data_IF_125238823608
#
_entry.id   IF_125238823608
#
_cell.length_a   1.000
_cell.length_b   1.000
_cell.length_c   1.000
_cell.angle_alpha   90.00
_cell.angle_beta   90.00
_cell.angle_gamma   90.00
#
_symmetry.space_group_name_H-M   'P 1'
#
loop_
_entity.id
_entity.type
_entity.pdbx_description
1 polymer ?
#
# COMPACT_ATOMS: atom_id res chain seq x y z
N UNK A 1 -12.50 -7.66 15.35
CA UNK A 1 -11.71 -8.31 14.50
C UNK A 1 -11.78 -9.09 13.50
N UNK A 2 -10.71 -9.16 12.57
CA UNK A 2 -10.74 -9.86 11.21
C UNK A 2 -11.93 -10.95 11.20
N UNK A 3 -12.05 -11.63 10.49
CA UNK A 3 -13.21 -12.55 10.05
C UNK A 3 -11.91 -13.43 8.92
N UNK A 4 -11.75 -14.26 9.84
CA UNK A 4 -10.49 -15.54 9.13
C UNK A 4 -11.41 -16.85 8.39
N UNK A 5 -10.59 -17.14 7.16
CA UNK A 5 -11.15 -18.25 6.30
C UNK A 5 -10.12 -18.72 6.00
N UNK A 6 -9.75 -19.70 6.36
CA UNK A 6 -8.49 -20.65 6.04
C UNK A 6 -9.10 -22.68 5.18
N UNK A 7 -8.40 -23.16 5.29
CA UNK A 7 -7.55 -24.03 4.19
C UNK A 7 -8.22 -24.21 2.51
N UNK A 8 -8.38 -22.86 2.01
CA UNK A 8 -8.60 -22.56 0.80
C UNK A 8 -7.34 -23.00 -0.11
N UNK A 9 -7.72 -23.74 -1.54
CA UNK A 9 -6.46 -23.97 -1.86
C UNK A 9 -6.34 -22.92 -3.01
N UNK A 10 -4.77 -22.66 -3.17
CA UNK A 10 -4.37 -21.95 -4.02
C UNK A 10 -5.44 -21.27 -5.37
N UNK A 11 -5.45 -22.18 -6.01
CA UNK A 11 -6.63 -22.08 -7.23
C UNK A 11 -7.67 -21.63 -7.26
N UNK A 12 -8.09 -21.93 -5.57
CA UNK A 12 -9.60 -20.94 -5.65
C UNK A 12 -9.43 -20.02 -4.61
N UNK A 13 -8.49 -19.63 -4.49
CA UNK A 13 -8.23 -18.04 -3.78
C UNK A 13 -8.91 -16.71 -4.21
N UNK A 14 -9.04 -16.44 -5.34
CA UNK A 14 -9.34 -14.95 -6.23
C UNK A 14 -10.54 -15.10 -6.24
N UNK A 15 -11.64 -16.78 -6.22
CA UNK A 15 -13.16 -16.51 -6.00
C UNK A 15 -13.61 -16.02 -4.56
N UNK A 16 -12.53 -16.70 -3.71
CA UNK A 16 -13.26 -16.50 -2.14
C UNK A 16 -12.75 -14.66 -2.59
N UNK A 17 -11.95 -14.18 -2.46
CA UNK A 17 -11.51 -12.84 -2.73
C UNK A 17 -12.31 -11.66 -3.53
N UNK A 18 -13.07 -12.16 -4.38
CA UNK A 18 -13.99 -12.02 -5.48
C UNK A 18 -15.34 -11.90 -4.06
N UNK A 19 -15.37 -13.14 -3.55
CA UNK A 19 -16.62 -13.07 -2.86
C UNK A 19 -16.91 -12.35 -1.88
N UNK A 20 -15.50 -12.00 -1.00
CA UNK A 20 -15.29 -11.45 0.42
C UNK A 20 -15.36 -9.72 -0.26
N UNK A 21 -14.97 -9.39 -1.60
CA UNK A 21 -14.96 -7.87 -2.12
C UNK A 21 -16.31 -7.76 -2.42
N UNK A 22 -17.20 -8.61 -2.20
CA UNK A 22 -18.86 -7.66 -2.70
C UNK A 22 -19.37 -7.77 -1.22
N UNK A 23 -18.80 -7.82 0.26
CA UNK A 23 -19.28 -7.46 1.47
C UNK A 23 -18.96 -6.47 1.83
N UNK A 24 -17.91 -6.01 0.93
CA UNK A 24 -16.57 -4.84 1.86
C UNK A 24 -17.48 -3.50 1.18
N UNK A 25 -18.14 -2.30 1.93
CA UNK A 25 -17.87 -0.82 1.93
C UNK A 25 -16.87 -0.52 1.30
N UNK A 26 -16.96 0.21 -0.04
CA UNK A 26 -15.76 1.14 -0.60
C UNK A 26 -14.95 -0.16 -1.34
N UNK A 27 -13.81 0.55 -1.29
CA UNK A 27 -13.12 0.10 -2.54
C UNK A 27 -11.98 -0.84 -1.94
N UNK A 28 -11.93 -2.66 -2.09
CA UNK A 28 -11.32 -3.25 -1.26
C UNK A 28 -9.82 -3.23 -1.55
N UNK A 29 -8.62 -3.63 -0.50
CA UNK A 29 -7.75 -3.48 -0.53
C UNK A 29 -6.87 -4.84 -0.34
N UNK A 30 -5.98 -5.55 -0.77
CA UNK A 30 -5.33 -6.95 -0.70
C UNK A 30 -3.70 -6.85 -0.33
N UNK A 31 -3.51 -7.64 0.82
CA UNK A 31 -1.82 -7.47 0.71
C UNK A 31 -1.38 -9.04 1.26
N UNK A 32 -0.74 -9.68 0.49
CA UNK A 32 0.16 -10.67 0.70
C UNK A 32 1.27 -11.20 1.73
N UNK A 33 1.24 -11.67 2.76
CA UNK A 33 2.10 -11.50 3.86
C UNK A 33 2.82 -12.93 3.69
N UNK A 34 4.59 -12.61 3.45
CA UNK A 34 5.51 -13.58 4.23
C UNK A 34 5.55 -14.05 4.91
N UNK A 35 6.27 -15.14 5.58
CA UNK A 35 6.44 -15.88 7.11
C UNK A 35 6.88 -14.52 8.03
N UNK A 36 7.61 -13.59 7.54
CA UNK A 36 8.25 -12.68 8.43
C UNK A 36 7.22 -12.17 8.81
N UNK A 37 6.48 -11.31 7.80
CA UNK A 37 5.35 -9.92 8.13
C UNK A 37 4.09 -10.89 8.60
N UNK A 38 4.05 -12.14 8.41
CA UNK A 38 3.10 -12.75 9.05
C UNK A 38 3.00 -13.24 10.73
N UNK A 39 4.31 -13.37 11.14
CA UNK A 39 4.68 -13.81 12.37
C UNK A 39 4.75 -12.15 13.39
N UNK A 40 5.48 -11.35 12.94
CA UNK A 40 5.36 -9.89 13.35
C UNK A 40 4.00 -9.09 13.60
N UNK A 41 2.67 -9.64 12.45
CA UNK A 41 1.51 -9.34 12.74
C UNK A 41 0.77 -10.16 13.60
N UNK A 42 1.22 -11.67 13.70
CA UNK A 42 0.30 -12.64 14.50
C UNK A 42 0.67 -12.33 16.45
N UNK A 43 2.23 -11.59 16.71
CA UNK A 43 2.96 -11.42 17.76
C UNK A 43 2.45 -9.76 18.29
N UNK A 44 2.17 -8.91 17.30
CA UNK A 44 2.22 -7.63 17.84
C UNK A 44 0.45 -6.98 17.43
N UNK A 45 -0.31 -7.21 17.09
CA UNK A 45 -1.77 -7.12 16.16
C UNK A 45 -1.43 -6.25 15.24
N UNK A 46 -0.15 -5.33 14.63
CA UNK A 46 0.05 -4.32 13.90
C UNK A 46 0.99 -5.42 12.18
N UNK A 47 1.04 -4.82 11.54
CA UNK A 47 1.62 -4.67 10.49
C UNK A 47 2.49 -3.14 10.21
N UNK A 48 3.97 -3.14 10.61
CA UNK A 48 4.59 -2.14 10.69
C UNK A 48 4.96 -1.51 9.13
N UNK A 49 5.40 0.09 8.79
CA UNK A 49 6.09 0.14 7.48
C UNK A 49 7.35 -0.36 7.46
N UNK A 50 7.56 -1.38 6.96
CA UNK A 50 8.74 -1.82 6.30
C UNK A 50 9.18 -1.30 5.50
N UNK A 51 10.99 -1.37 5.55
CA UNK A 51 11.67 -0.77 3.98
C UNK A 51 11.19 -1.87 3.13
N UNK A 52 10.57 -1.07 2.29
CA UNK A 52 9.77 -1.99 1.14
C UNK A 52 10.88 -2.16 0.18
N UNK A 53 10.75 -3.60 -0.50
CA UNK A 53 12.00 -3.97 -1.54
C UNK A 53 11.74 -2.99 -2.78
N UNK A 54 11.17 -2.03 -2.71
CA UNK A 54 11.32 -0.57 -3.86
C UNK A 54 11.73 0.34 -3.20
N UNK A 55 12.33 1.40 -3.84
CA UNK A 55 14.02 1.90 -3.72
C UNK A 55 13.19 3.39 -3.25
N UNK A 56 12.28 3.78 -2.43
CA UNK A 56 11.45 4.95 -2.95
C UNK A 56 10.63 5.20 -0.98
N UNK A 57 11.09 4.23 0.02
CA UNK A 57 11.01 4.72 1.43
C UNK A 57 10.03 3.32 1.96
N UNK A 58 9.52 3.87 3.60
CA UNK A 58 9.16 2.75 4.50
C UNK A 58 7.45 2.92 4.40
N UNK A 59 6.82 1.99 4.17
CA UNK A 59 5.38 2.14 3.68
C UNK A 59 4.84 0.37 4.04
N UNK A 60 3.61 0.27 4.03
CA UNK A 60 2.52 -0.41 4.14
C UNK A 60 1.95 -0.84 2.99
N UNK A 61 1.96 -2.29 1.83
CA UNK A 61 1.71 -1.81 0.75
C UNK A 61 0.71 -2.81 0.77
N UNK A 62 -0.16 -2.31 -0.17
CA UNK A 62 -1.91 -2.76 -0.55
C UNK A 62 -2.09 -3.02 -2.20
N UNK A 63 -2.58 -4.13 -2.77
CA UNK A 63 -2.97 -4.18 -3.99
C UNK A 63 -4.41 -3.93 -3.87
N UNK A 64 -4.97 -3.35 -5.03
CA UNK A 64 -6.16 -3.07 -5.50
C UNK A 64 -6.80 -3.65 -6.48
N UNK A 65 -5.76 -5.09 -6.78
CA UNK A 65 -6.44 -6.15 -8.04
C UNK A 65 -6.05 -7.45 -7.03
N UNK A 66 -7.01 -8.52 -6.84
CA UNK A 66 -6.85 -9.56 -5.73
C UNK A 66 -6.26 -10.36 -6.68
N UNK A 67 -6.21 -10.73 -7.49
CA UNK A 67 -5.13 -11.78 -8.78
C UNK A 67 -3.46 -11.20 -8.33
N UNK A 68 -2.92 -10.03 -7.79
CA UNK A 68 -2.21 -9.95 -7.80
C UNK A 68 -1.78 -10.78 -6.60
N UNK A 69 -2.25 -10.19 -5.32
CA UNK A 69 -2.39 -10.62 -3.94
C UNK A 69 -2.33 -12.29 -4.03
N UNK A 70 -2.74 -12.89 -5.27
CA UNK A 70 -3.09 -14.31 -5.11
C UNK A 70 -1.94 -14.84 -5.96
N UNK A 71 -1.46 -13.99 -6.99
CA UNK A 71 -0.29 -14.55 -7.37
C UNK A 71 1.29 -14.51 -6.73
N UNK A 72 0.74 -13.71 -5.71
CA UNK A 72 2.44 -13.87 -4.64
C UNK A 72 2.73 -14.74 -3.31
N UNK A 73 1.90 -16.20 -3.72
CA UNK A 73 1.55 -17.15 -2.90
C UNK A 73 1.93 -17.58 -1.91
N UNK A 74 1.46 -16.60 -1.26
CA UNK A 74 1.94 -16.27 0.66
C UNK A 74 0.48 -17.20 1.18
N UNK A 75 1.11 -17.86 2.75
CA UNK A 75 0.28 -18.13 3.38
C UNK A 75 -0.55 -17.11 4.05
N UNK A 76 -0.65 -15.74 4.11
CA UNK A 76 -1.96 -15.02 4.47
C UNK A 76 -2.11 -13.85 3.57
N UNK A 77 -3.50 -13.36 3.34
CA UNK A 77 -4.11 -12.44 2.45
C UNK A 77 -4.82 -12.33 3.05
N UNK A 78 -4.34 -10.51 3.58
CA UNK A 78 -5.15 -9.89 4.43
C UNK A 78 -6.12 -8.96 3.42
N UNK A 79 -7.44 -8.63 3.94
CA UNK A 79 -8.00 -7.13 3.12
C UNK A 79 -9.04 -6.59 4.28
N UNK A 80 -8.99 -5.40 3.61
CA UNK A 80 -9.32 -4.40 3.80
C UNK A 80 -9.99 -3.46 3.24
N UNK A 81 -10.83 -2.25 3.32
CA UNK A 81 -11.05 -1.46 2.57
C UNK A 81 -10.16 0.23 2.69
N UNK A 82 -10.90 0.77 1.56
CA UNK A 82 -9.57 2.16 0.97
C UNK A 82 -10.51 3.23 2.64
N UNK A 83 -11.53 2.86 2.49
CA UNK A 83 -12.29 3.70 3.16
C UNK A 83 -12.22 3.86 5.15
N UNK A 84 -11.41 2.54 5.52
CA UNK A 84 -10.85 2.26 6.69
C UNK A 84 -9.74 2.98 6.82
N UNK A 85 -8.71 2.68 5.86
CA UNK A 85 -7.81 2.82 5.69
C UNK A 85 -6.94 4.17 5.66
N UNK A 86 -8.06 5.17 5.15
CA UNK A 86 -7.62 6.47 5.01
C UNK A 86 -8.41 7.99 5.73
N UNK A 87 -8.75 6.54 6.48
CA UNK A 87 -9.69 8.19 7.91
C UNK A 87 -8.28 8.73 8.65
N UNK A 88 -8.00 9.65 8.54
CA UNK A 88 -6.83 10.37 9.21
C UNK A 88 -5.55 10.67 8.96
N UNK A 89 -5.37 9.26 7.67
CA UNK A 89 -3.93 8.92 7.72
C UNK A 89 -4.00 9.71 6.54
N UNK A 90 -2.81 9.84 6.25
CA UNK A 90 -1.40 10.28 4.71
C UNK A 90 -1.63 8.69 4.23
N UNK A 91 -2.51 8.52 3.31
CA UNK A 91 -2.26 7.70 1.85
C UNK A 91 -0.74 8.47 1.32
N UNK A 92 0.00 6.98 0.87
CA UNK A 92 0.86 7.76 -0.03
C UNK A 92 0.84 6.53 -1.09
N UNK A 93 1.90 7.54 -2.11
CA UNK A 93 0.92 7.81 -3.42
C UNK A 93 2.49 8.12 -4.28
N UNK A 94 2.64 6.79 -4.81
CA UNK A 94 3.82 6.51 -5.53
C UNK A 94 3.58 6.35 -7.10
N UNK A 95 3.18 7.47 -8.14
CA UNK A 95 2.91 7.81 -9.26
C UNK A 95 4.25 8.60 -9.89
N UNK A 96 4.67 9.05 -9.33
CA UNK A 96 6.19 10.07 -9.33
C UNK A 96 7.28 9.05 -9.17
N UNK A 97 7.92 8.71 -10.27
CA UNK A 97 9.15 7.74 -9.69
C UNK A 97 10.62 9.41 -10.61
N UNK A 98 10.49 10.21 -9.44
CA UNK A 98 11.85 11.65 -9.92
C UNK A 98 10.31 12.86 -10.19
N UNK A 99 11.44 14.17 -9.74
CA UNK A 99 10.21 15.01 -10.04
C UNK A 99 9.80 15.23 -11.42
N UNK A 100 8.33 15.91 -11.18
CA UNK A 100 7.65 16.33 -12.55
C UNK A 100 8.47 17.11 -13.13
N UNK A 101 8.32 17.28 -14.67
CA UNK A 101 9.04 18.07 -15.52
C UNK A 101 8.84 19.68 -15.07
N UNK A 102 7.32 20.03 -14.53
CA UNK A 102 7.49 21.02 -13.77
C UNK A 102 7.92 21.90 -13.19
N UNK A 103 8.11 20.84 -11.84
CA UNK A 103 9.18 21.09 -10.81
C UNK A 103 10.57 20.59 -10.61
N UNK A 104 11.04 20.24 -12.13
CA UNK A 104 12.29 20.16 -12.71
C UNK A 104 12.54 21.32 -13.44
N UNK A 105 11.71 22.03 -13.66
CA UNK A 105 12.10 23.08 -14.58
C UNK A 105 12.28 24.28 -13.45
N UNK A 106 11.30 24.74 -12.46
CA UNK A 106 10.99 25.14 -11.35
C UNK A 106 12.61 25.20 -10.34
N UNK A 107 12.78 24.19 -10.54
CA UNK A 107 14.31 23.83 -9.35
C UNK A 107 15.58 24.18 -10.27
N UNK A 108 15.14 23.96 -12.13
CA UNK A 108 16.66 24.71 -12.46
C UNK A 108 16.59 26.15 -12.71
N UNK A 109 15.50 26.31 -13.04
CA UNK A 109 14.77 28.12 -12.66
C UNK A 109 15.39 28.82 -11.39
N UNK A 110 15.64 27.80 -10.64
CA UNK A 110 15.91 28.23 -8.96
C UNK A 110 17.43 28.06 -8.52
N UNK A 111 18.12 27.62 -9.28
CA UNK A 111 19.31 26.95 -9.50
C UNK A 111 20.11 28.28 -9.37
N UNK A 112 20.54 28.91 -9.03
CA UNK A 112 21.20 30.17 -9.03
C UNK A 112 20.40 32.05 -8.72
N UNK A 113 19.12 31.47 -7.81
CA UNK A 113 18.20 33.00 -7.54
C UNK A 113 18.11 32.54 -6.03
N UNK A 114 18.80 33.06 -5.52
CA UNK A 114 19.34 33.00 -4.09
C UNK A 114 18.12 32.61 -3.29
N UNK A 115 16.81 32.85 -3.30
CA UNK A 115 15.76 32.62 -2.59
C UNK A 115 14.99 31.59 -2.71
N UNK A 116 14.79 30.56 -2.82
CA UNK A 116 14.92 29.26 -3.02
C UNK A 116 15.82 27.64 -3.05
N UNK A 117 15.71 27.18 -1.49
CA UNK A 117 16.83 26.03 -1.37
C UNK A 117 15.81 25.04 -1.99
N UNK A 118 16.81 23.89 -2.53
CA UNK A 118 16.04 22.56 -3.36
C UNK A 118 15.43 21.89 -2.37
N UNK A 119 15.59 22.47 -1.24
CA UNK A 119 15.08 21.65 0.14
C UNK A 119 13.56 22.42 0.68
N UNK A 120 13.37 23.12 0.15
CA UNK A 120 11.57 23.99 0.32
C UNK A 120 11.00 23.22 -0.93
N UNK A 121 11.73 22.88 -2.40
CA UNK A 121 10.60 21.87 -3.25
C UNK A 121 10.63 20.53 -2.71
N UNK A 122 11.93 19.95 -2.03
CA UNK A 122 11.95 18.59 -1.76
C UNK A 122 10.73 18.67 -0.52
N UNK A 123 10.74 19.41 0.45
CA UNK A 123 9.97 19.06 1.26
C UNK A 123 8.21 19.10 0.67
N UNK A 124 8.11 20.41 0.29
CA UNK A 124 6.51 20.19 -1.28
C UNK A 124 6.87 18.64 -2.04
N UNK A 125 7.42 18.79 -2.04
CA UNK A 125 7.49 16.76 -2.97
C UNK A 125 7.06 15.82 -2.25
N UNK A 126 7.90 15.75 -0.64
CA UNK A 126 7.33 14.84 0.19
C UNK A 126 5.71 15.43 0.77
N UNK A 127 5.44 16.25 0.84
CA UNK A 127 3.99 16.95 1.48
C UNK A 127 2.81 16.46 0.05
N UNK A 128 3.42 16.15 -0.97
CA UNK A 128 2.64 16.16 -2.25
C UNK A 128 2.89 14.83 -2.64
N UNK A 129 3.60 13.68 -2.11
CA UNK A 129 3.20 12.11 -2.67
C UNK A 129 1.46 12.19 -3.88
N UNK A 130 1.83 11.51 -4.58
CA UNK A 130 0.52 11.32 -5.72
C UNK A 130 0.68 9.55 -6.21
N UNK A 131 -0.46 8.81 -5.70
CA UNK A 131 -0.03 7.47 -6.42
C UNK A 131 -1.21 6.92 -7.84
N UNK A 132 0.23 6.29 -8.68
CA UNK A 132 -0.57 5.06 -9.75
C UNK A 132 0.32 4.47 -10.71
N UNK A 133 0.74 3.63 -10.45
CA UNK A 133 0.61 2.41 -11.55
C UNK A 133 2.38 2.40 -12.44
N UNK A 134 3.09 1.32 -11.79
CA UNK A 134 3.54 0.66 -12.19
C UNK A 134 3.75 -0.50 -13.46
N UNK A 135 4.44 0.11 -14.62
CA UNK A 135 4.18 -0.53 -15.92
C UNK A 135 2.53 -0.90 -16.41
N UNK A 136 1.68 0.10 -15.58
CA UNK A 136 -0.22 -0.11 -16.42
C UNK A 136 -0.73 -1.36 -15.79
N UNK A 137 -0.65 -2.32 -14.53
CA UNK A 137 -1.21 -3.54 -14.15
C UNK A 137 -1.47 -3.29 -13.14
N UNK A 138 -0.95 -2.20 -12.38
CA UNK A 138 -0.88 -2.39 -10.59
C UNK A 138 -1.47 -0.79 -10.08
N UNK A 139 -2.42 -0.73 -9.33
CA UNK A 139 -2.85 -0.03 -8.19
C UNK A 139 -2.41 -0.11 -6.59
N UNK A 140 -1.22 0.58 -6.19
CA UNK A 140 -1.04 0.06 -5.10
C UNK A 140 -1.08 1.22 -4.40
N UNK A 141 -2.57 0.79 -2.96
CA UNK A 141 -2.67 1.74 -2.18
C UNK A 141 -1.14 1.83 -1.05
N UNK A 142 -0.54 2.64 -0.29
CA UNK A 142 0.30 2.75 0.64
C UNK A 142 -0.09 3.77 1.72
N UNK A 143 0.38 3.49 2.94
CA UNK A 143 0.05 3.97 4.02
C UNK A 143 1.45 4.18 5.09
N UNK A 144 1.98 5.24 5.37
CA UNK A 144 2.77 5.44 6.56
C UNK A 144 2.88 4.97 7.74
N UNK A 145 1.70 4.81 7.95
CA UNK A 145 0.97 4.26 9.73
C UNK A 145 1.24 2.73 9.53
N UNK A 146 1.52 1.51 10.89
CA UNK A 146 1.14 0.75 10.96
C UNK A 146 -0.35 0.47 10.86
N UNK A 147 -0.68 -0.30 10.37
CA UNK A 147 -2.16 -1.21 10.52
C UNK A 147 -2.27 -1.86 11.14
N UNK A 148 -3.61 -1.48 12.23
CA UNK A 148 -3.86 -2.35 13.21
C UNK A 148 -4.59 -3.63 12.95
N UNK A 149 -4.75 -4.43 13.42
CA UNK A 149 -5.39 -6.00 13.09
C UNK A 149 -6.98 -5.69 12.67
N UNK A 150 -8.03 -4.57 14.20
CA UNK A 150 -8.90 -3.99 14.07
C UNK A 150 -9.27 -3.32 12.46
N UNK A 151 -8.32 -2.84 11.65
CA UNK A 151 -8.76 -2.25 10.62
C UNK A 151 -9.08 -3.40 9.50
N UNK A 152 -8.37 -4.59 9.60
CA UNK A 152 -8.78 -5.65 8.44
C UNK A 152 -9.91 -6.39 9.23
N UNK A 153 -10.49 -6.67 7.38
CA UNK A 153 -11.81 -7.23 7.52
C UNK A 153 -11.46 -8.71 7.68
N UNK A 154 -11.04 -9.09 6.57
CA UNK A 154 -10.68 -10.40 6.48
C UNK A 154 -9.06 -11.15 6.53
N UNK A 155 -9.23 -12.46 6.80
CA UNK A 155 -7.66 -13.13 6.76
C UNK A 155 -7.90 -14.35 5.92
N UNK A 156 -7.44 -14.42 4.84
CA UNK A 156 -7.39 -15.40 3.91
C UNK A 156 -6.51 -16.26 3.78
N UNK A 157 -6.29 -17.24 4.61
CA UNK A 157 -5.22 -18.37 4.81
C UNK A 157 -5.25 -19.47 3.53
N UNK A 158 -4.02 -19.17 2.96
CA UNK A 158 -3.52 -20.32 1.60
C UNK A 158 -3.45 -21.52 2.03
#
# INVERSE_FOLDING_TARGET
>A
MPISVSGIPAGNAEEVLRYLAGQIDGTPVYRALCNESLREYESHGVMTPKEGDLSVGRGVFFYINPSHAVKENKPLIVVSSTGILSRERRIVDTRIPGYDVKYKMELESSRGAGNYSGWDVWKRVLESDTITVLNGEVPVYTIRSPVTRDEILFEVRL
#
